data_IF_208899739604
#
_entry.id   IF_208899739604
#
_cell.length_a   1.000
_cell.length_b   1.000
_cell.length_c   1.000
_cell.angle_alpha   90.00
_cell.angle_beta   90.00
_cell.angle_gamma   90.00
#
_symmetry.space_group_name_H-M   'P 1'
#
loop_
_entity.id
_entity.type
_entity.pdbx_description
1 polymer ?
#
# COMPACT_ATOMS: atom_id res chain seq x y z
N UNK A 1 4.52 -5.15 11.44
CA UNK A 1 3.85 -6.32 12.47
C UNK A 1 3.04 -7.38 12.18
N UNK A 2 3.15 -8.67 12.90
CA UNK A 2 2.37 -9.50 12.57
C UNK A 2 0.54 -9.38 12.88
N UNK A 3 0.00 -9.76 12.21
CA UNK A 3 -1.58 -9.69 12.00
C UNK A 3 -1.97 -10.94 12.75
N UNK A 4 -2.98 -10.53 13.81
CA UNK A 4 -3.61 -11.66 14.77
C UNK A 4 -4.05 -13.05 14.08
N UNK A 5 -4.37 -14.09 14.03
CA UNK A 5 -5.71 -15.38 13.79
C UNK A 5 -6.72 -14.44 13.14
N UNK A 6 -7.08 -13.44 13.98
CA UNK A 6 -8.48 -13.06 13.23
C UNK A 6 -7.90 -12.28 12.57
N UNK A 7 -7.43 -11.09 13.03
CA UNK A 7 -6.92 -10.24 11.51
C UNK A 7 -6.73 -10.84 10.39
N UNK A 8 -5.85 -11.71 10.19
CA UNK A 8 -5.43 -12.65 9.67
C UNK A 8 -6.76 -13.15 8.49
N UNK A 9 -7.59 -13.97 9.43
CA UNK A 9 -8.76 -14.16 8.73
C UNK A 9 -9.91 -13.31 8.20
N UNK A 10 -9.99 -12.10 8.42
CA UNK A 10 -10.47 -10.93 8.15
C UNK A 10 -10.13 -10.43 6.61
N UNK A 11 -8.68 -10.06 6.97
CA UNK A 11 -7.81 -9.46 5.49
C UNK A 11 -7.97 -10.48 4.57
N UNK A 12 -8.57 -11.35 4.98
CA UNK A 12 -8.55 -12.86 3.41
C UNK A 12 -9.17 -13.04 3.12
N UNK A 13 -11.22 -12.69 3.32
CA UNK A 13 -11.92 -12.76 3.04
C UNK A 13 -12.67 -12.00 2.01
N UNK A 14 -13.79 -13.31 1.32
CA UNK A 14 -14.05 -12.17 0.29
C UNK A 14 -14.91 -10.97 0.21
N UNK A 15 -15.49 -10.27 1.16
CA UNK A 15 -16.42 -9.17 1.91
C UNK A 15 -15.00 -7.94 1.39
N UNK A 16 -13.36 -8.50 2.45
CA UNK A 16 -11.91 -7.55 2.08
C UNK A 16 -12.00 -7.24 0.74
N UNK A 17 -11.58 -8.42 -0.14
CA UNK A 17 -11.61 -8.02 -1.63
C UNK A 17 -12.58 -7.46 -2.19
N UNK A 18 -13.93 -7.82 -2.04
CA UNK A 18 -14.89 -6.53 -2.53
C UNK A 18 -14.71 -5.30 -2.26
N UNK A 19 -14.31 -4.99 -1.29
CA UNK A 19 -14.07 -3.73 -0.98
C UNK A 19 -12.80 -3.27 -1.19
N UNK A 20 -11.49 -3.73 -1.12
CA UNK A 20 -10.79 -3.57 -2.17
C UNK A 20 -10.73 -3.28 -3.73
N UNK A 21 -11.40 -4.15 -4.31
CA UNK A 21 -11.90 -3.52 -5.62
C UNK A 21 -12.75 -2.82 -5.68
N UNK A 22 -14.14 -2.55 -5.21
CA UNK A 22 -15.02 -1.41 -5.52
C UNK A 22 -14.30 0.01 -5.04
N UNK A 23 -13.71 -0.22 -3.76
CA UNK A 23 -13.49 1.22 -2.80
C UNK A 23 -12.10 1.72 -3.38
N UNK A 24 -11.45 1.24 -2.98
CA UNK A 24 -9.73 1.41 -2.80
C UNK A 24 -9.39 1.65 -4.24
N UNK A 25 -9.41 0.51 -4.94
CA UNK A 25 -8.81 0.34 -6.44
C UNK A 25 -9.88 1.46 -6.91
N UNK A 26 -10.84 1.61 -7.16
CA UNK A 26 -11.83 2.35 -7.85
C UNK A 26 -11.17 3.77 -7.46
N UNK A 27 -10.91 3.87 -6.41
CA UNK A 27 -10.18 5.44 -6.46
C UNK A 27 -8.91 5.99 -6.22
N UNK A 28 -8.06 4.73 -6.22
CA UNK A 28 -7.25 4.66 -7.23
C UNK A 28 -7.14 5.36 -8.71
N UNK A 29 -7.88 4.14 -9.17
CA UNK A 29 -8.14 4.82 -10.70
C UNK A 29 -8.64 6.34 -11.15
N UNK A 30 -9.40 6.78 -10.17
CA UNK A 30 -10.29 8.21 -10.31
C UNK A 30 -9.21 9.38 -10.17
N UNK A 31 -8.16 8.69 -9.64
CA UNK A 31 -7.43 9.68 -9.17
C UNK A 31 -5.93 9.73 -10.61
N UNK A 32 -5.78 8.79 -10.88
CA UNK A 32 -5.09 8.82 -12.32
C UNK A 32 -4.05 7.52 -12.15
N UNK A 33 -4.44 6.47 -11.21
CA UNK A 33 -3.84 4.93 -11.58
C UNK A 33 -4.21 4.04 -12.87
N UNK A 34 -4.08 4.56 -13.91
CA UNK A 34 -4.25 3.85 -15.27
C UNK A 34 -3.91 3.66 -16.03
N UNK A 35 -1.86 4.40 -15.47
CA UNK A 35 -0.96 3.88 -16.72
C UNK A 35 -0.60 2.20 -16.89
N UNK A 36 -0.26 1.86 -18.52
CA UNK A 36 0.23 0.68 -18.53
C UNK A 36 1.49 0.64 -18.96
N UNK A 37 2.01 -0.77 -18.71
CA UNK A 37 3.37 -1.28 -19.31
C UNK A 37 4.26 -0.54 -18.06
N UNK A 38 3.99 -0.33 -16.84
CA UNK A 38 4.60 0.43 -15.76
C UNK A 38 5.46 -0.52 -15.17
N UNK A 39 6.68 -0.26 -14.58
CA UNK A 39 7.34 -1.11 -13.50
C UNK A 39 6.33 -0.38 -11.94
N UNK A 40 5.77 -1.57 -11.55
CA UNK A 40 4.82 -1.72 -10.51
C UNK A 40 5.92 -2.54 -8.99
N UNK A 41 5.28 -1.78 -7.47
CA UNK A 41 6.02 -2.22 -6.65
C UNK A 41 4.71 -2.33 -5.88
N UNK A 42 4.14 -3.21 -5.20
CA UNK A 42 3.33 -3.24 -4.01
C UNK A 42 3.79 -3.39 -2.94
N UNK A 43 3.25 -2.26 -1.77
CA UNK A 43 3.83 -2.53 -0.19
C UNK A 43 2.74 -2.76 0.50
N UNK A 44 3.13 -4.28 1.58
CA UNK A 44 1.81 -4.59 2.19
C UNK A 44 0.94 -5.42 0.98
N UNK A 45 1.10 -6.18 0.41
CA UNK A 45 0.50 -7.06 -0.59
C UNK A 45 -0.54 -8.38 -0.31
N UNK A 46 0.06 -8.38 0.87
CA UNK A 46 -1.11 -9.70 1.65
C UNK A 46 -0.83 -10.99 1.05
N UNK A 47 -2.17 -11.29 0.87
CA UNK A 47 -2.42 -12.62 -0.45
C UNK A 47 -2.24 -12.38 -1.52
N UNK A 48 -2.11 -11.04 -2.77
CA UNK A 48 -1.83 -10.73 -3.33
C UNK A 48 -3.26 -10.34 -3.97
N UNK A 49 -4.27 -10.26 -3.71
CA UNK A 49 -5.21 -9.73 -4.21
C UNK A 49 -4.94 -8.19 -4.97
N UNK A 50 -4.52 -7.50 -4.48
CA UNK A 50 -4.11 -6.26 -5.07
C UNK A 50 -3.33 -6.64 -6.22
N UNK A 51 -2.60 -7.35 -6.59
CA UNK A 51 -1.38 -7.97 -7.91
C UNK A 51 -2.96 -7.72 -8.99
N UNK A 52 -3.93 -9.11 -8.82
CA UNK A 52 -4.51 -9.35 -9.50
C UNK A 52 -5.67 -8.43 -10.09
N UNK A 53 -5.97 -7.06 -8.74
CA UNK A 53 -6.38 -5.17 -9.54
C UNK A 53 -5.66 -4.52 -10.12
N UNK A 54 -4.10 -4.97 -9.77
CA UNK A 54 -3.19 -4.09 -10.59
C UNK A 54 -2.70 -5.13 -11.90
N UNK A 55 -2.98 -6.30 -12.27
CA UNK A 55 -3.01 -6.99 -13.50
C UNK A 55 -3.35 -6.18 -14.40
N UNK A 56 -4.99 -5.75 -14.62
CA UNK A 56 -5.24 -4.84 -15.40
C UNK A 56 -4.98 -4.06 -15.69
N UNK A 57 -3.79 -3.08 -15.14
CA UNK A 57 -2.63 -2.47 -15.78
C UNK A 57 -2.02 -2.61 -16.68
N UNK A 58 -1.63 -4.25 -17.05
CA UNK A 58 -1.10 -5.05 -17.89
C UNK A 58 0.78 -4.52 -17.32
N UNK A 59 1.15 -4.55 -16.49
CA UNK A 59 2.38 -3.95 -15.79
C UNK A 59 3.51 -4.72 -16.41
N UNK A 60 4.73 -4.11 -16.94
CA UNK A 60 5.96 -4.12 -17.64
C UNK A 60 6.58 -5.03 -16.69
N UNK A 61 6.84 -5.23 -15.24
CA UNK A 61 6.57 -5.54 -14.24
C UNK A 61 6.45 -5.53 -13.06
N UNK A 62 6.16 -6.17 -12.11
CA UNK A 62 5.36 -6.29 -10.37
C UNK A 62 6.09 -7.05 -9.46
N UNK A 63 6.64 -6.31 -8.23
CA UNK A 63 6.67 -6.80 -7.42
C UNK A 63 5.92 -6.37 -6.12
N UNK A 64 5.42 -7.78 -5.48
CA UNK A 64 4.60 -7.33 -4.25
C UNK A 64 5.67 -7.39 -2.96
N UNK A 65 5.48 -6.35 -2.23
CA UNK A 65 6.14 -6.75 -0.83
C UNK A 65 5.66 -7.44 0.76
N UNK A 66 5.50 -8.35 1.41
CA UNK A 66 4.53 -8.56 2.49
C UNK A 66 5.67 -8.79 3.56
N UNK A 67 5.51 -8.25 4.85
CA UNK A 67 6.28 -8.70 6.75
C UNK A 67 5.92 -10.62 6.59
N UNK A 68 4.92 -10.72 6.28
CA UNK A 68 4.19 -11.93 6.27
C UNK A 68 4.65 -13.19 5.79
N UNK A 69 5.14 -14.00 5.64
CA UNK A 69 5.56 -15.04 5.35
C UNK A 69 4.60 -15.80 4.81
N UNK A 70 3.69 -16.06 5.67
CA UNK A 70 2.21 -16.73 5.45
C UNK A 70 1.10 -16.09 4.49
N UNK A 71 1.16 -14.81 4.53
CA UNK A 71 0.45 -14.04 3.64
C UNK A 71 1.27 -14.59 1.82
N UNK A 72 2.65 -13.88 1.77
CA UNK A 72 3.28 -14.40 0.29
C UNK A 72 3.11 -15.86 0.08
N UNK A 73 2.77 -16.91 1.07
CA UNK A 73 2.41 -18.52 0.43
C UNK A 73 1.08 -18.26 -0.22
N UNK A 74 0.34 -17.44 0.02
CA UNK A 74 -0.80 -17.38 -0.45
C UNK A 74 -1.10 -16.91 -2.20
N UNK A 75 -0.44 -16.26 -2.42
CA UNK A 75 -0.16 -15.80 -3.34
C UNK A 75 0.12 -16.56 -4.42
N UNK A 76 0.44 -17.84 -4.96
CA UNK A 76 0.64 -18.31 -5.68
C UNK A 76 -0.67 -19.14 -6.43
N UNK A 77 -1.82 -19.28 -5.68
CA UNK A 77 -3.39 -19.05 -5.63
C UNK A 77 -3.66 -18.21 -6.94
N UNK A 78 -2.72 -16.97 -7.04
CA UNK A 78 -3.91 -16.41 -8.58
C UNK A 78 -2.92 -16.65 -9.74
N UNK A 79 -1.94 -17.53 -9.70
CA UNK A 79 -1.43 -17.88 -10.87
C UNK A 79 -1.17 -16.72 -12.47
N UNK A 80 -0.61 -15.41 -11.17
CA UNK A 80 0.43 -14.59 -12.16
C UNK A 80 1.60 -14.62 -12.58
N UNK A 81 1.63 -15.31 -13.67
CA UNK A 81 2.73 -15.41 -14.52
C UNK A 81 3.24 -14.14 -14.59
N UNK A 82 5.03 -14.02 -14.38
CA UNK A 82 6.02 -13.14 -14.49
C UNK A 82 5.83 -12.00 -13.27
N UNK A 83 4.84 -12.08 -12.36
CA UNK A 83 5.05 -11.38 -10.86
C UNK A 83 5.53 -11.97 -9.80
N UNK A 84 6.37 -11.29 -8.97
CA UNK A 84 7.23 -11.72 -7.82
C UNK A 84 6.42 -11.30 -6.79
N UNK A 85 6.58 -11.85 -5.90
CA UNK A 85 6.08 -11.73 -4.29
C UNK A 85 7.78 -12.11 -3.30
N UNK A 86 7.46 -11.15 -2.26
CA UNK A 86 8.90 -11.51 -1.25
C UNK A 86 8.23 -10.73 -0.03
N UNK A 87 9.01 -11.92 0.75
CA UNK A 87 8.91 -12.04 2.01
C UNK A 87 9.82 -10.49 2.88
N UNK A 88 9.73 -9.48 2.95
CA UNK A 88 10.37 -7.87 3.16
C UNK A 88 9.67 -7.08 4.07
N UNK A 89 10.57 -6.08 5.15
CA UNK A 89 9.98 -5.30 5.20
C UNK A 89 10.12 -3.73 4.46
N UNK A 90 8.74 -3.21 4.86
CA UNK A 90 8.93 -1.95 3.99
C UNK A 90 9.71 -0.97 4.29
N UNK A 91 9.90 -0.77 5.91
CA UNK A 91 10.89 0.18 5.98
C UNK A 91 12.29 -0.04 5.89
N UNK A 92 12.62 -1.17 5.35
CA UNK A 92 14.04 -1.54 4.90
C UNK A 92 13.53 -2.24 3.72
N UNK A 93 13.58 -1.44 2.31
CA UNK A 93 13.39 -2.45 1.19
C UNK A 93 15.08 -2.59 0.13
N UNK A 94 16.06 -2.55 1.06
CA UNK A 94 17.44 -2.66 0.43
C UNK A 94 17.86 -3.89 -1.08
N UNK A 95 16.94 -4.56 -1.14
CA UNK A 95 17.09 -5.09 -2.30
C UNK A 95 16.23 -4.82 -3.52
N UNK A 96 15.49 -3.98 -3.28
CA UNK A 96 15.12 -3.21 -4.13
C UNK A 96 15.69 -1.67 -4.79
N UNK A 97 16.40 -2.09 -6.02
CA UNK A 97 17.08 -0.81 -6.42
C UNK A 97 16.61 0.51 -6.21
N UNK A 98 17.06 1.59 -5.95
CA UNK A 98 17.04 2.96 -6.27
C UNK A 98 16.27 3.17 -7.74
N UNK A 99 15.49 4.41 -7.64
CA UNK A 99 14.89 4.61 -8.84
C UNK A 99 14.56 3.14 -10.13
N UNK A 100 13.68 2.33 -9.47
CA UNK A 100 14.03 1.31 -10.48
C UNK A 100 12.12 1.13 -10.46
N UNK A 101 11.38 2.32 -10.15
CA UNK A 101 9.71 1.59 -10.07
C UNK A 101 8.80 2.67 -10.61
N UNK A 102 8.17 2.90 -11.50
CA UNK A 102 7.54 3.71 -12.15
C UNK A 102 6.02 4.17 -11.20
N UNK A 103 5.74 3.16 -10.56
CA UNK A 103 4.36 3.27 -9.74
C UNK A 103 4.73 2.17 -8.37
N UNK A 104 4.33 2.94 -7.30
CA UNK A 104 4.20 2.58 -6.33
C UNK A 104 2.52 2.35 -5.55
N UNK A 105 1.93 1.40 -5.52
CA UNK A 105 0.94 1.33 -4.30
C UNK A 105 0.66 0.73 -3.03
N UNK A 106 0.01 1.35 -2.46
CA UNK A 106 -0.15 0.91 -0.76
C UNK A 106 -2.03 0.99 -0.06
N UNK A 107 -2.03 -0.49 -0.36
CA UNK A 107 -3.55 -0.58 0.18
C UNK A 107 -3.51 -0.57 1.69
N UNK A 108 -3.73 0.92 2.50
CA UNK A 108 -4.18 0.52 3.83
C UNK A 108 -3.11 -0.32 4.66
N UNK A 109 -2.07 0.32 4.72
CA UNK A 109 -1.03 -0.51 5.69
C UNK A 109 -0.21 0.64 6.44
N UNK A 110 0.46 1.49 6.51
CA UNK A 110 0.86 2.27 6.90
C UNK A 110 1.01 2.62 8.08
N UNK A 111 -0.21 2.66 9.15
CA UNK A 111 -1.24 2.53 9.92
C UNK A 111 -0.26 1.47 11.09
N UNK A 112 -0.25 0.37 10.33
CA UNK A 112 -0.13 -0.85 10.89
C UNK A 112 1.93 -0.78 10.99
N UNK A 113 2.70 0.12 10.27
CA UNK A 113 4.20 0.32 10.65
C UNK A 113 4.60 1.40 11.30
N UNK A 114 4.86 0.77 12.54
CA UNK A 114 5.58 1.94 13.52
C UNK A 114 6.26 3.05 13.11
N UNK A 115 7.32 2.49 12.32
CA UNK A 115 8.20 3.48 11.30
C UNK A 115 8.01 3.57 9.80
N UNK A 116 6.66 3.92 10.04
CA UNK A 116 5.67 4.16 8.83
C UNK A 116 6.55 5.48 7.84
N UNK A 117 6.92 6.42 8.46
CA UNK A 117 7.91 7.28 8.04
C UNK A 117 9.13 6.97 6.94
N UNK A 118 9.71 5.90 7.95
CA UNK A 118 11.18 5.21 6.72
C UNK A 118 10.58 4.42 5.37
N UNK A 119 9.32 3.99 5.53
CA UNK A 119 8.57 3.50 4.16
C UNK A 119 8.26 4.63 3.39
N UNK A 120 7.93 5.96 3.41
CA UNK A 120 7.93 7.32 2.69
C UNK A 120 9.22 7.07 2.32
N UNK A 121 10.27 7.52 2.99
CA UNK A 121 11.44 7.82 2.39
C UNK A 121 11.67 6.44 1.09
N UNK A 122 11.85 5.48 1.75
CA UNK A 122 12.01 4.22 0.96
C UNK A 122 11.26 4.35 -0.68
N UNK A 123 9.97 4.47 -0.34
CA UNK A 123 9.13 4.85 -1.60
C UNK A 123 9.89 6.07 -2.14
N UNK A 124 10.17 6.83 -1.73
CA UNK A 124 10.74 8.08 -2.56
C UNK A 124 12.45 7.40 -3.02
N UNK A 125 13.21 6.71 -2.33
CA UNK A 125 14.39 6.14 -2.57
C UNK A 125 14.01 5.53 -4.26
N UNK A 126 12.71 4.54 -3.96
CA UNK A 126 12.57 3.93 -4.84
C UNK A 126 11.82 4.33 -6.37
N UNK A 127 11.06 5.25 -6.51
CA UNK A 127 10.33 5.73 -7.31
C UNK A 127 11.48 6.49 -8.14
N UNK A 128 11.42 6.11 -9.56
CA UNK A 128 12.05 7.22 -10.50
C UNK A 128 11.21 8.57 -10.59
N UNK A 129 12.68 9.94 -10.81
CA UNK A 129 11.73 10.94 -11.31
C UNK A 129 10.44 11.09 -11.72
N UNK A 130 9.69 11.53 -11.30
CA UNK A 130 8.41 11.74 -12.25
C UNK A 130 7.39 10.45 -11.64
N UNK A 131 7.87 9.93 -11.15
CA UNK A 131 7.08 8.45 -10.48
C UNK A 131 6.21 8.62 -9.77
N UNK A 132 4.96 7.46 -9.28
CA UNK A 132 3.48 8.25 -8.45
C UNK A 132 3.97 6.93 -7.06
N UNK A 133 3.35 7.33 -6.45
CA UNK A 133 3.03 6.78 -5.25
C UNK A 133 1.28 6.97 -5.30
N UNK A 134 0.52 5.79 -5.16
CA UNK A 134 -0.99 5.90 -4.55
C UNK A 134 -1.00 5.30 -3.56
N UNK A 135 -1.62 5.77 -2.48
CA UNK A 135 -1.77 5.67 -1.46
C UNK A 135 -3.33 5.69 -0.47
N UNK A 136 -3.82 4.72 -0.06
CA UNK A 136 -4.97 5.05 0.55
C UNK A 136 -4.88 4.45 1.72
N UNK A 137 -5.45 5.51 2.98
CA UNK A 137 -4.76 5.31 4.40
C UNK A 137 -6.17 5.34 5.54
N UNK A 138 -6.55 4.32 6.39
CA UNK A 138 -7.55 5.56 7.35
C UNK A 138 -6.98 6.32 7.95
N UNK A 139 -7.92 7.62 8.60
CA UNK A 139 -7.16 8.48 9.45
C UNK A 139 -7.39 8.01 11.03
N UNK A 140 -6.77 8.55 11.89
CA UNK A 140 -6.44 8.69 13.04
C UNK A 140 -7.37 8.19 14.06
N UNK A 141 -8.49 8.63 13.97
CA UNK A 141 -9.83 8.94 14.90
C UNK A 141 -10.45 7.41 14.52
N UNK A 142 -10.13 6.94 13.03
CA UNK A 142 -10.86 5.69 12.82
C UNK A 142 -10.30 4.49 13.21
N UNK A 143 -8.84 4.36 13.29
CA UNK A 143 -8.20 3.53 13.77
C UNK A 143 -8.53 3.20 15.15
N UNK A 144 -8.19 4.36 15.70
CA UNK A 144 -8.78 4.29 17.43
C UNK A 144 -9.97 3.75 17.67
N UNK A 145 -11.04 4.11 16.84
CA UNK A 145 -12.19 3.68 17.10
C UNK A 145 -12.42 2.15 16.73
N UNK A 146 -11.99 2.00 15.56
CA UNK A 146 -11.59 0.78 15.59
C UNK A 146 -10.84 -0.19 16.44
N UNK A 147 -9.89 0.09 17.01
CA UNK A 147 -9.33 -0.20 18.05
C UNK A 147 -10.50 -0.27 19.47
N UNK A 148 -10.93 0.45 19.93
CA UNK A 148 -12.11 0.88 20.74
C UNK A 148 -12.99 -0.69 21.05
N UNK A 149 -13.52 -0.75 19.88
CA UNK A 149 -14.37 -1.88 19.37
C UNK A 149 -14.15 -2.93 19.15
N UNK A 150 -13.04 -3.75 18.21
CA UNK A 150 -13.01 -4.67 18.21
C UNK A 150 -11.62 -5.21 18.77
N UNK A 151 -10.64 -4.48 19.59
CA UNK A 151 -9.50 -5.10 20.01
C UNK A 151 -8.45 -5.34 19.30
N UNK A 152 -8.30 -4.70 17.88
CA UNK A 152 -7.53 -5.31 16.89
C UNK A 152 -6.06 -5.20 17.08
N UNK A 153 -5.49 -4.05 18.40
CA UNK A 153 -4.24 -4.01 18.99
C UNK A 153 -3.50 -3.27 17.78
N UNK A 154 -3.78 -2.34 16.72
CA UNK A 154 -2.77 -2.15 16.13
C UNK A 154 -1.72 -1.10 16.99
N UNK A 155 -0.43 -1.22 16.96
CA UNK A 155 0.80 -0.82 17.27
C UNK A 155 0.27 0.08 17.71
N UNK A 156 1.04 1.04 18.52
CA UNK A 156 0.83 2.54 19.23
C UNK A 156 1.79 2.94 18.08
N UNK A 157 1.07 3.55 16.92
CA UNK A 157 1.49 4.32 15.77
C UNK A 157 0.86 5.78 16.11
N UNK A 158 1.81 6.58 15.72
CA UNK A 158 1.45 7.88 15.55
C UNK A 158 1.12 8.83 14.21
N UNK A 159 0.57 7.49 13.91
CA UNK A 159 0.02 7.70 12.10
C UNK A 159 -0.97 8.07 11.95
N UNK A 160 -1.20 9.68 11.51
CA UNK A 160 -2.58 10.46 10.78
C UNK A 160 -2.43 10.32 9.55
N UNK A 161 -3.56 11.16 8.96
CA UNK A 161 -3.37 11.60 7.35
C UNK A 161 -2.74 13.10 7.24
N UNK A 162 -2.60 13.90 8.46
CA UNK A 162 -1.83 15.15 8.22
C UNK A 162 -0.67 15.09 8.61
N UNK A 163 -0.26 14.29 9.16
CA UNK A 163 1.54 13.36 9.24
C UNK A 163 1.72 12.59 8.09
N UNK A 164 1.00 12.30 7.56
CA UNK A 164 1.12 11.58 5.51
C UNK A 164 1.36 12.63 4.91
N UNK A 165 0.75 13.69 4.94
CA UNK A 165 0.94 14.73 3.90
C UNK A 165 2.01 15.22 4.33
N UNK A 166 2.24 15.92 5.62
CA UNK A 166 3.69 16.81 5.71
C UNK A 166 4.64 15.33 5.43
N UNK A 167 5.11 14.49 5.69
CA UNK A 167 5.75 13.24 5.72
C UNK A 167 6.12 13.35 3.78
N UNK A 168 5.57 13.62 3.22
CA UNK A 168 5.29 13.31 1.63
C UNK A 168 5.69 14.77 0.98
N UNK A 169 5.91 15.66 1.70
CA UNK A 169 6.10 16.89 1.37
C UNK A 169 7.73 16.91 1.56
N UNK A 170 7.76 16.69 2.66
CA UNK A 170 9.46 16.50 3.50
C UNK A 170 10.39 15.50 2.63
N UNK A 171 9.63 15.25 2.07
CA UNK A 171 10.47 13.37 1.09
C UNK A 171 10.30 14.19 -0.31
N UNK A 172 10.05 15.76 -0.47
CA UNK A 172 9.71 15.83 -2.05
C UNK A 172 8.82 15.38 -3.10
N UNK A 173 7.76 15.09 -2.33
CA UNK A 173 6.67 14.52 -3.43
C UNK A 173 5.51 15.49 -2.95
N UNK A 174 5.34 15.55 -4.17
CA UNK A 174 3.83 16.53 -4.63
C UNK A 174 2.59 15.77 -4.36
N UNK A 175 1.90 15.87 -3.91
CA UNK A 175 0.36 15.35 -4.18
C UNK A 175 -0.34 15.83 -4.99
N UNK A 176 -0.37 15.50 -6.22
CA UNK A 176 -0.95 15.65 -7.35
C UNK A 176 -2.71 15.73 -7.80
N UNK A 177 -2.94 14.68 -6.51
CA UNK A 177 -4.62 14.56 -6.25
C UNK A 177 -4.44 14.35 -4.71
N UNK A 178 -5.66 14.37 -4.00
CA UNK A 178 -6.44 13.77 -2.80
C UNK A 178 -7.53 13.61 -2.69
N UNK A 179 -8.05 12.76 -1.99
CA UNK A 179 -9.74 12.57 -1.43
C UNK A 179 -9.61 12.19 -0.10
N UNK A 180 -10.17 12.89 0.75
CA UNK A 180 -10.63 12.24 2.35
C UNK A 180 -12.35 12.29 2.36
N UNK A 181 -12.63 10.91 2.38
CA UNK A 181 -13.98 10.64 2.30
C UNK A 181 -14.38 9.00 3.43
N UNK A 182 -15.12 9.55 4.04
CA UNK A 182 -16.03 8.71 5.19
C UNK A 182 -14.61 7.77 6.08
N UNK A 183 -13.35 8.66 7.06
CA UNK A 183 -12.32 8.82 7.38
C UNK A 183 -11.29 8.19 6.64
N UNK A 184 -11.06 7.88 5.08
CA UNK A 184 -10.15 7.42 4.77
C UNK A 184 -9.79 8.65 3.98
N UNK A 185 -8.25 8.64 3.54
CA UNK A 185 -7.55 9.37 2.65
C UNK A 185 -6.71 9.07 1.59
N UNK A 186 -7.19 9.05 0.52
CA UNK A 186 -6.64 8.46 -0.40
C UNK A 186 -6.03 9.23 -1.64
N UNK A 187 -4.49 9.43 -2.07
CA UNK A 187 -3.63 9.61 -2.79
C UNK A 187 -2.91 9.53 -3.76
N UNK A 188 -2.92 10.51 -4.82
CA UNK A 188 -1.61 9.97 -5.85
C UNK A 188 -0.60 10.94 -5.52
N UNK A 189 0.27 10.77 -4.99
CA UNK A 189 1.61 11.97 -4.76
C UNK A 189 2.58 11.29 -6.19
N UNK A 190 3.66 12.45 -6.77
CA UNK A 190 4.86 12.09 -7.94
C UNK A 190 6.00 12.46 -7.14
N UNK A 191 6.72 11.70 -7.39
CA UNK A 191 8.37 11.96 -6.97
C UNK A 191 8.65 13.05 -7.56
N UNK A 192 9.55 13.86 -7.10
CA UNK A 192 10.04 15.07 -7.46
C UNK A 192 12.08 15.37 -7.23
#
# INVERSE_FOLDING_TARGET
>A
MRLSPIEFKAMNNPLRRFFQKQVEFRNFRSLGLTEKNKDILEIGCGSGYGAVLLSTLQPKSYIGVDLMPEQIALTGRWHLSGYEFKVMDASDMKDIPSQSRDIIVIFGILHHIPEWRKVIRECRRILIWGGKLFVEEPNGRMIRDFDRFFHWGHPASDFDLVGLEEELAHHSFNILRGRKVFGFGTYCAQAN
#
